data_IF_450576133678
#
_entry.id   IF_450576133678
#
_cell.length_a   1.000
_cell.length_b   1.000
_cell.length_c   1.000
_cell.angle_alpha   90.00
_cell.angle_beta   90.00
_cell.angle_gamma   90.00
#
_symmetry.space_group_name_H-M   'P 1'
#
loop_
_entity.id
_entity.type
_entity.pdbx_description
1 polymer ?
#
# COMPACT_ATOMS: atom_id res chain seq x y z
N UNK A 1 -16.94 0.69 9.95
CA UNK A 1 -15.84 1.33 9.68
C UNK A 1 -16.11 1.17 7.68
N UNK A 2 -15.48 2.54 7.15
CA UNK A 2 -15.74 2.74 5.34
C UNK A 2 -14.52 1.90 5.24
N UNK A 3 -13.99 1.18 4.13
CA UNK A 3 -12.76 1.64 3.72
C UNK A 3 -12.63 -0.58 3.22
N UNK A 4 -11.30 0.23 2.21
CA UNK A 4 -10.66 -1.80 2.94
C UNK A 4 -9.12 -2.05 3.43
N UNK A 5 -9.19 -3.15 3.82
CA UNK A 5 -7.98 -3.48 4.82
C UNK A 5 -7.38 -3.94 4.11
N UNK A 6 -5.62 -3.86 4.15
CA UNK A 6 -4.59 -4.47 3.85
C UNK A 6 -3.83 -4.94 4.68
N UNK A 7 -3.47 -6.16 4.97
CA UNK A 7 -2.88 -6.98 6.38
C UNK A 7 -1.63 -7.67 5.41
N UNK A 8 -0.34 -7.51 6.42
CA UNK A 8 0.74 -8.22 6.08
C UNK A 8 1.09 -9.13 6.84
N UNK A 9 2.27 -9.73 6.84
CA UNK A 9 2.33 -10.97 7.92
C UNK A 9 4.08 -10.14 8.17
N UNK A 10 4.89 -10.06 8.98
CA UNK A 10 6.34 -9.82 8.71
C UNK A 10 7.15 -10.91 9.60
N UNK A 11 8.43 -10.74 9.07
CA UNK A 11 9.26 -11.58 10.24
C UNK A 11 9.96 -10.63 11.19
N UNK A 12 10.84 -11.49 12.27
CA UNK A 12 11.17 -10.98 13.24
C UNK A 12 12.23 -9.63 12.57
N UNK A 13 12.67 -9.45 11.35
CA UNK A 13 13.39 -7.87 11.30
C UNK A 13 12.33 -7.26 10.86
N UNK A 14 11.42 -7.34 10.77
CA UNK A 14 10.38 -6.21 10.49
C UNK A 14 9.96 -6.48 8.54
N UNK A 15 10.44 -7.60 7.56
CA UNK A 15 10.41 -7.84 6.61
C UNK A 15 9.06 -8.16 6.04
N UNK A 16 8.27 -7.84 5.31
CA UNK A 16 7.51 -8.19 4.48
C UNK A 16 7.28 -10.18 4.02
N UNK A 17 6.59 -10.68 4.47
CA UNK A 17 6.72 -12.13 4.06
C UNK A 17 5.64 -12.67 3.43
N UNK A 18 4.62 -11.78 3.79
CA UNK A 18 3.29 -12.49 3.16
C UNK A 18 2.31 -11.17 3.03
N UNK A 19 1.90 -11.08 1.79
CA UNK A 19 0.50 -9.73 1.48
C UNK A 19 -0.70 -11.14 2.20
N UNK A 20 -1.62 -10.81 3.08
CA UNK A 20 -2.62 -11.53 3.66
C UNK A 20 -3.69 -11.60 3.38
N UNK A 21 -3.98 -9.99 2.85
CA UNK A 21 -5.11 -9.12 2.09
C UNK A 21 -4.51 -7.88 1.79
N UNK A 22 -4.95 -7.47 0.69
CA UNK A 22 -4.53 -6.28 -0.23
C UNK A 22 -6.13 -5.41 -0.57
N UNK A 23 -6.77 -4.64 -0.33
CA UNK A 23 -7.83 -3.81 -0.44
C UNK A 23 -9.17 -4.60 -0.26
N UNK A 24 -8.99 -5.85 0.71
CA UNK A 24 -10.12 -6.46 1.57
C UNK A 24 -11.19 -5.63 1.75
N UNK A 25 -12.07 -5.98 1.52
CA UNK A 25 -13.50 -5.88 2.38
C UNK A 25 -14.02 -6.32 3.16
N UNK A 26 -14.90 -5.74 4.43
CA UNK A 26 -14.72 -6.29 5.50
C UNK A 26 -15.88 -7.73 5.78
N UNK A 27 -16.18 -8.05 4.72
CA UNK A 27 -17.14 -9.37 4.29
C UNK A 27 -16.07 -10.65 3.93
N UNK A 28 -14.80 -10.49 3.78
CA UNK A 28 -14.49 -11.13 3.02
C UNK A 28 -13.50 -11.68 4.88
N UNK A 29 -13.30 -10.93 5.69
CA UNK A 29 -13.23 -11.66 6.90
C UNK A 29 -14.21 -12.52 7.36
N UNK A 30 -13.92 -13.32 8.16
CA UNK A 30 -15.06 -13.67 9.00
C UNK A 30 -15.13 -12.95 10.50
N UNK A 31 -16.45 -13.10 11.09
CA UNK A 31 -16.99 -12.07 12.24
C UNK A 31 -17.08 -13.33 13.24
N UNK A 32 -15.66 -12.64 14.26
CA UNK A 32 -15.76 -13.13 15.68
C UNK A 32 -16.19 -12.74 16.81
N UNK A 33 -16.62 -12.87 17.89
CA UNK A 33 -17.14 -12.51 19.00
C UNK A 33 -17.07 -10.72 19.18
N UNK A 34 -15.91 -10.28 18.76
CA UNK A 34 -15.64 -8.97 19.28
C UNK A 34 -14.51 -8.48 18.15
N UNK A 35 -14.73 -9.27 16.49
CA UNK A 35 -14.04 -8.28 15.56
C UNK A 35 -13.73 -9.45 14.67
N UNK A 36 -12.91 -8.64 13.41
CA UNK A 36 -13.13 -9.73 12.22
C UNK A 36 -11.63 -10.27 12.39
N UNK A 37 -11.55 -11.61 11.36
CA UNK A 37 -10.78 -12.58 11.89
C UNK A 37 -10.35 -13.40 10.54
N UNK A 38 -9.10 -13.42 9.94
CA UNK A 38 -8.35 -14.34 9.42
C UNK A 38 -7.70 -15.28 9.76
N UNK A 39 -7.40 -16.13 8.99
CA UNK A 39 -6.32 -16.95 9.14
C UNK A 39 -5.42 -16.95 8.11
N UNK A 40 -3.68 -17.33 9.20
CA UNK A 40 -2.61 -17.00 7.67
C UNK A 40 -2.05 -19.04 7.83
N UNK A 41 -1.65 -19.44 6.86
CA UNK A 41 -1.42 -20.81 6.73
C UNK A 41 0.07 -21.39 6.98
N UNK A 42 0.95 -20.05 7.83
CA UNK A 42 2.56 -20.44 7.47
C UNK A 42 3.11 -20.08 6.04
N UNK A 43 2.34 -19.63 4.92
CA UNK A 43 3.16 -20.00 3.99
C UNK A 43 3.63 -18.34 3.35
N UNK A 44 4.31 -18.08 2.65
CA UNK A 44 5.13 -16.61 2.21
C UNK A 44 4.14 -16.46 0.52
N UNK A 45 4.30 -15.50 -0.34
CA UNK A 45 3.43 -15.28 -1.47
C UNK A 45 3.92 -16.40 -2.44
N UNK A 46 5.09 -16.96 -2.87
CA UNK A 46 5.28 -17.80 -3.28
C UNK A 46 4.93 -19.50 -3.22
N UNK A 47 3.90 -19.75 -1.93
CA UNK A 47 3.39 -20.75 -1.66
C UNK A 47 4.24 -21.93 -0.58
N UNK A 48 5.65 -21.39 -0.33
CA UNK A 48 6.19 -22.11 0.28
C UNK A 48 6.10 -21.58 2.04
N UNK A 49 6.51 -22.69 2.72
CA UNK A 49 6.21 -22.39 4.18
C UNK A 49 7.63 -22.44 4.62
N UNK A 50 7.25 -21.36 5.71
CA UNK A 50 7.91 -20.42 6.47
C UNK A 50 8.67 -21.16 7.82
N UNK A 51 9.84 -20.70 8.12
CA UNK A 51 10.40 -21.50 9.43
C UNK A 51 9.78 -21.35 10.54
N UNK A 52 9.36 -22.05 11.28
CA UNK A 52 8.64 -22.24 12.89
C UNK A 52 9.55 -21.13 13.65
N UNK A 53 8.51 -19.46 14.03
CA UNK A 53 9.20 -18.60 15.03
C UNK A 53 8.16 -17.67 14.77
N UNK A 54 8.64 -16.61 15.05
CA UNK A 54 7.60 -15.08 15.72
C UNK A 54 8.09 -14.79 14.84
N UNK A 55 6.30 -14.07 13.92
CA UNK A 55 6.31 -13.40 13.22
C UNK A 55 5.03 -12.10 13.45
N UNK A 56 4.69 -11.42 12.77
CA UNK A 56 4.00 -10.34 13.22
C UNK A 56 3.32 -9.78 12.38
N UNK A 57 1.70 -9.50 12.82
CA UNK A 57 1.18 -9.28 11.68
C UNK A 57 0.48 -7.41 11.70
N UNK A 58 0.45 -6.88 10.59
CA UNK A 58 0.16 -5.39 10.74
C UNK A 58 -0.50 -5.04 9.29
N UNK A 59 -1.44 -4.47 9.63
CA UNK A 59 -2.37 -3.77 8.55
C UNK A 59 -2.88 -2.06 8.57
N UNK A 60 -3.46 -1.41 7.47
CA UNK A 60 -4.17 -0.56 7.43
C UNK A 60 -5.17 -0.40 6.74
N UNK A 61 -6.02 0.29 7.28
CA UNK A 61 -7.16 0.84 6.87
C UNK A 61 -7.71 1.77 5.86
N UNK A 62 -7.77 1.59 4.45
CA UNK A 62 -7.47 2.73 3.46
C UNK A 62 -9.23 3.35 3.52
N UNK A 63 -9.75 4.53 4.21
CA UNK A 63 -10.46 5.22 4.22
C UNK A 63 -11.26 5.56 2.50
N UNK A 64 -12.64 6.12 2.43
CA UNK A 64 -12.50 6.29 0.90
C UNK A 64 -11.78 7.33 0.60
N UNK A 65 -10.90 6.83 -0.54
CA UNK A 65 -10.19 7.68 -1.26
C UNK A 65 -10.34 7.38 -2.78
N UNK A 66 -10.31 8.50 -3.26
CA UNK A 66 -10.51 8.62 -4.64
C UNK A 66 -9.20 9.23 -5.30
N UNK A 67 -8.89 8.58 -6.38
CA UNK A 67 -8.00 7.74 -7.22
C UNK A 67 -8.90 9.04 -8.93
N UNK A 68 -7.80 10.19 -8.90
CA UNK A 68 -8.12 10.61 -10.05
C UNK A 68 -7.07 10.81 -11.09
N UNK A 69 -7.06 10.19 -12.00
CA UNK A 69 -6.67 10.28 -13.31
C UNK A 69 -6.51 11.74 -13.77
N UNK A 70 -5.37 12.47 -13.96
CA UNK A 70 -5.14 13.71 -14.42
C UNK A 70 -4.31 13.47 -15.90
N UNK A 71 -4.35 12.37 -16.94
CA UNK A 71 -4.17 12.37 -18.32
C UNK A 71 -2.67 12.17 -18.06
N UNK A 72 -2.05 12.58 -19.57
CA UNK A 72 -0.49 12.69 -20.11
C UNK A 72 0.17 13.38 -19.38
N UNK A 73 1.00 13.60 -18.81
CA UNK A 73 2.07 14.67 -18.60
C UNK A 73 3.34 14.86 -18.61
N UNK A 74 4.38 15.66 -18.31
CA UNK A 74 5.45 15.35 -18.05
C UNK A 74 5.77 14.50 -17.01
N UNK A 75 7.30 14.11 -17.15
CA UNK A 75 7.94 13.13 -16.16
C UNK A 75 8.84 14.52 -15.00
N UNK A 76 7.77 13.97 -13.64
CA UNK A 76 8.93 15.01 -12.58
C UNK A 76 10.25 15.14 -12.74
N UNK A 77 10.70 16.42 -12.82
CA UNK A 77 12.45 16.72 -12.85
C UNK A 77 12.90 15.72 -11.98
N UNK A 78 14.33 14.87 -12.31
CA UNK A 78 15.10 14.46 -11.90
C UNK A 78 15.37 14.69 -10.42
N UNK A 79 14.84 15.34 -9.70
CA UNK A 79 15.21 15.90 -7.75
C UNK A 79 14.10 14.71 -7.29
N UNK A 80 13.18 14.55 -7.79
CA UNK A 80 12.51 13.18 -7.02
C UNK A 80 13.13 11.40 -7.65
N UNK A 81 14.14 11.06 -6.17
CA UNK A 81 14.64 9.67 -6.92
C UNK A 81 14.05 8.73 -7.23
N UNK A 82 13.73 8.25 -8.06
CA UNK A 82 13.03 6.63 -8.15
C UNK A 82 13.37 5.62 -6.79
N UNK A 83 12.00 5.67 -6.42
CA UNK A 83 12.47 5.19 -4.31
C UNK A 83 11.70 6.51 -3.70
N UNK A 84 11.83 7.43 -3.60
CA UNK A 84 11.01 8.53 -3.37
C UNK A 84 9.99 8.10 -2.44
N UNK A 85 9.85 8.10 -0.48
CA UNK A 85 9.09 7.85 0.00
C UNK A 85 8.64 9.27 0.45
N UNK A 86 7.32 9.12 0.40
CA UNK A 86 6.21 10.65 1.11
C UNK A 86 5.55 9.73 2.55
N UNK A 87 6.25 10.87 3.65
CA UNK A 87 5.52 10.63 4.51
C UNK A 87 4.11 11.42 5.37
N UNK A 88 3.17 10.62 4.92
CA UNK A 88 1.53 11.13 5.42
C UNK A 88 1.52 10.59 7.08
N UNK A 89 0.20 11.70 6.93
CA UNK A 89 -0.03 11.61 8.72
C UNK A 89 -1.77 11.02 8.58
N UNK A 90 -1.24 9.56 9.36
CA UNK A 90 -2.65 8.70 9.94
C UNK A 90 -3.86 9.56 10.34
N UNK A 91 -4.74 8.87 10.09
CA UNK A 91 -5.89 9.52 10.79
C UNK A 91 -6.00 9.02 12.45
N UNK A 92 -6.37 9.41 13.23
CA UNK A 92 -6.35 9.42 14.72
C UNK A 92 -6.85 8.42 15.08
N UNK A 93 -6.38 7.14 15.27
CA UNK A 93 -7.23 5.59 15.89
C UNK A 93 -7.87 6.58 17.15
N UNK A 94 -9.34 6.08 17.20
CA UNK A 94 -10.04 6.81 18.49
C UNK A 94 -9.63 5.80 19.94
N UNK A 95 -9.17 4.50 19.70
CA UNK A 95 -8.81 3.49 19.87
C UNK A 95 -7.61 3.30 20.84
N UNK A 96 -6.49 4.33 20.24
CA UNK A 96 -5.33 4.90 20.90
C UNK A 96 -5.23 6.22 21.17
N UNK A 97 -4.87 6.56 22.82
CA UNK A 97 -4.44 7.47 23.24
C UNK A 97 -3.45 8.20 22.92
N UNK A 98 -2.53 7.94 22.33
CA UNK A 98 -1.38 8.41 21.19
C UNK A 98 -1.71 9.62 20.25
N UNK A 99 -0.34 9.98 19.90
CA UNK A 99 0.10 10.73 18.82
C UNK A 99 -0.10 10.11 17.30
N UNK A 100 -1.01 11.63 16.23
CA UNK A 100 -0.72 10.88 15.25
C UNK A 100 0.35 10.08 14.21
N UNK A 101 0.43 9.05 14.46
CA UNK A 101 1.93 8.24 13.53
C UNK A 101 1.88 8.62 12.25
N UNK A 102 3.11 8.85 11.55
CA UNK A 102 3.12 9.10 10.74
C UNK A 102 3.71 7.63 9.91
N UNK A 103 3.00 7.45 8.54
CA UNK A 103 3.48 6.25 7.59
C UNK A 103 4.25 6.61 6.36
N UNK A 104 5.23 6.05 6.10
CA UNK A 104 6.26 6.26 4.56
C UNK A 104 5.16 5.82 3.36
N UNK A 105 4.93 6.36 2.65
CA UNK A 105 3.93 5.29 1.37
C UNK A 105 5.37 5.64 0.15
N UNK A 106 5.18 4.13 -0.55
CA UNK A 106 6.14 4.70 -1.87
C UNK A 106 4.68 4.13 -2.96
N UNK A 107 5.12 4.24 -4.01
CA UNK A 107 4.59 3.62 -5.30
C UNK A 107 5.45 2.32 -5.51
N UNK A 108 4.37 1.12 -6.22
CA UNK A 108 5.16 0.20 -6.66
C UNK A 108 4.35 -0.31 -7.55
N UNK A 109 5.07 -1.13 -8.79
CA UNK A 109 4.32 -1.83 -10.10
C UNK A 109 4.93 -3.20 -10.54
N UNK A 110 4.09 -3.60 -10.67
CA UNK A 110 4.08 -5.13 -11.48
C UNK A 110 3.65 -5.27 -12.64
N UNK A 111 3.51 -6.70 -13.37
CA UNK A 111 2.41 -7.02 -14.20
C UNK A 111 1.23 -6.59 -14.52
N UNK A 112 0.54 -6.38 -13.30
CA UNK A 112 -1.16 -6.15 -13.65
C UNK A 112 -1.06 -4.57 -13.22
N UNK A 113 -0.23 -3.76 -12.70
CA UNK A 113 -0.44 -2.06 -12.51
C UNK A 113 0.69 -1.68 -12.16
N UNK A 114 0.04 -0.50 -11.23
CA UNK A 114 0.59 0.40 -10.19
C UNK A 114 -0.05 -0.05 -8.87
N UNK A 115 0.64 0.45 -7.83
CA UNK A 115 -0.20 0.23 -6.46
C UNK A 115 1.01 1.33 -5.45
N UNK A 116 -0.33 1.71 -4.46
CA UNK A 116 0.65 2.55 -3.47
C UNK A 116 0.98 1.66 -2.60
N UNK A 117 1.85 1.44 -1.47
CA UNK A 117 2.40 0.57 -0.38
C UNK A 117 3.53 1.70 0.05
N UNK A 118 3.46 0.67 1.48
CA UNK A 118 4.08 1.25 2.46
C UNK A 118 5.57 1.28 2.34
N UNK A 119 6.83 1.66 2.86
CA UNK A 119 7.59 1.88 3.22
C UNK A 119 8.43 0.73 3.11
N UNK A 120 7.77 -0.50 3.81
CA UNK A 120 8.14 -1.68 3.90
C UNK A 120 7.35 -2.92 3.08
N UNK A 121 6.80 -2.42 2.07
CA UNK A 121 6.70 -2.62 1.01
C UNK A 121 4.79 -3.75 1.13
N UNK A 122 3.69 -3.51 2.22
CA UNK A 122 2.64 -3.89 2.09
C UNK A 122 2.02 -3.12 0.95
N UNK A 123 1.10 -3.36 -0.08
CA UNK A 123 0.15 -3.07 -0.91
C UNK A 123 -0.50 -2.25 -0.19
N UNK A 124 -0.97 -1.17 -0.76
CA UNK A 124 -2.50 -0.49 0.18
C UNK A 124 -3.74 -0.08 -0.81
N UNK A 125 -3.53 0.16 -1.82
CA UNK A 125 -3.88 0.82 -3.09
C UNK A 125 -4.01 0.57 -4.41
N UNK A 126 -4.74 -0.19 -5.00
CA UNK A 126 -4.52 0.16 -6.88
C UNK A 126 -4.39 1.49 -7.33
N UNK A 127 -3.78 2.18 -8.09
CA UNK A 127 -3.72 3.67 -8.79
C UNK A 127 -3.96 3.11 -9.56
N UNK A 128 -3.88 2.48 -11.42
CA UNK A 128 -4.08 1.83 -11.90
C UNK A 128 -3.51 0.33 -12.51
N UNK A 129 -4.38 -0.14 -12.96
CA UNK A 129 -4.12 -1.50 -14.21
C UNK A 129 -3.06 -1.31 -15.58
N UNK A 130 -3.14 0.13 -15.83
CA UNK A 130 -1.99 -0.04 -16.90
C UNK A 130 -1.18 -0.98 -16.92
N UNK A 131 -0.91 -2.08 -17.57
CA UNK A 131 0.43 -3.05 -17.58
C UNK A 131 1.52 -2.22 -18.50
N UNK A 132 2.78 -3.64 -18.53
CA UNK A 132 3.86 -2.82 -18.86
C UNK A 132 4.82 -1.58 -18.68
N UNK A 133 4.20 -0.84 -17.04
CA UNK A 133 5.24 -0.27 -16.98
C UNK A 133 6.92 -0.28 -16.38
N UNK A 134 7.10 0.53 -17.18
CA UNK A 134 8.83 0.78 -17.15
C UNK A 134 8.98 1.46 -15.48
N UNK A 135 8.31 2.84 -15.09
CA UNK A 135 8.93 3.81 -13.97
C UNK A 135 7.95 4.04 -13.45
N UNK A 136 7.89 4.38 -11.92
CA UNK A 136 7.05 5.41 -10.75
C UNK A 136 7.43 5.89 -10.18
N UNK A 137 6.75 7.20 -10.06
CA UNK A 137 7.16 8.25 -8.89
C UNK A 137 5.74 8.92 -7.98
N UNK A 138 6.35 9.01 -7.23
CA UNK A 138 5.29 9.64 -6.01
C UNK A 138 5.94 10.78 -5.59
N UNK A 139 5.07 11.94 -5.25
CA UNK A 139 5.63 13.00 -4.57
C UNK A 139 3.86 13.15 -3.72
N UNK A 140 4.57 14.11 -2.70
CA UNK A 140 3.74 14.93 -1.85
C UNK A 140 3.18 15.96 -2.04
N UNK A 141 1.71 16.05 -2.66
CA UNK A 141 1.11 17.10 -2.74
C UNK A 141 0.63 18.16 -1.86
N UNK A 142 0.14 17.89 -1.15
CA UNK A 142 -0.22 18.16 0.62
C UNK A 142 -0.42 17.10 1.78
N UNK A 143 -0.95 17.74 2.76
CA UNK A 143 -0.87 16.39 3.68
C UNK A 143 -2.06 15.16 3.78
N UNK A 144 -3.02 15.41 2.85
CA UNK A 144 -4.33 14.82 2.38
C UNK A 144 -4.29 14.02 1.07
N UNK A 145 -2.86 14.18 0.20
CA UNK A 145 -2.93 14.20 -1.19
C UNK A 145 -1.73 13.76 -1.71
N UNK A 146 -1.48 12.79 -2.37
CA UNK A 146 0.54 12.51 -3.11
C UNK A 146 -0.20 12.47 -4.42
N UNK A 147 0.87 12.83 -5.48
CA UNK A 147 0.63 12.96 -6.83
C UNK A 147 1.36 11.51 -7.49
N UNK A 148 1.03 11.12 -8.23
CA UNK A 148 1.77 9.28 -8.82
C UNK A 148 1.94 9.95 -10.52
N UNK A 149 3.78 9.32 -10.70
CA UNK A 149 3.66 8.81 -12.25
C UNK A 149 3.58 7.70 -12.74
N UNK A 150 3.22 7.36 -13.66
CA UNK A 150 3.36 6.15 -14.13
C UNK A 150 4.01 6.56 -15.67
N UNK A 151 4.90 5.91 -16.05
CA UNK A 151 5.76 5.96 -17.49
C UNK A 151 5.82 4.41 -17.79
N UNK A 152 4.62 4.00 -18.97
CA UNK A 152 4.77 3.19 -19.57
C UNK A 152 5.88 3.04 -20.69
N UNK A 153 6.58 3.42 -21.17
CA UNK A 153 7.84 3.34 -22.08
C UNK A 153 7.38 4.20 -23.48
N UNK A 154 6.19 4.82 -23.38
CA UNK A 154 5.79 5.42 -24.53
C UNK A 154 5.24 6.63 -24.20
N UNK A 155 4.58 6.82 -23.29
CA UNK A 155 3.65 8.20 -22.20
C UNK A 155 3.86 8.24 -20.82
N UNK A 156 3.78 9.13 -20.26
CA UNK A 156 4.32 9.29 -18.66
C UNK A 156 2.75 9.76 -18.56
N UNK A 157 1.41 9.09 -17.39
CA UNK A 157 0.20 9.55 -16.89
C UNK A 157 0.08 10.07 -15.41
N UNK A 158 -0.56 10.89 -15.45
CA UNK A 158 -0.27 11.04 -14.00
C UNK A 158 -1.53 10.80 -13.00
N UNK A 159 -1.47 10.71 -11.86
CA UNK A 159 -2.56 10.45 -10.73
C UNK A 159 -2.88 11.04 -9.58
N UNK A 160 -3.70 11.35 -8.90
CA UNK A 160 -3.79 11.96 -7.54
C UNK A 160 -4.66 11.12 -6.51
#
# INVERSE_FOLDING_TARGET
MEGTISLGIYDKSGKLVRVLHQEAQLNEFAIGADGLVTQWNGRNDEEQDLPAGRYHSRGYVMGPLKVEDLGESSAPSMESKANAKVKMKLVRNPLRKEKRPFVELGIGFDSDGSYLKTSDDLPLLTISETPNLSRVWITKKNENAVDVWQDDGNKVYQFR
#
